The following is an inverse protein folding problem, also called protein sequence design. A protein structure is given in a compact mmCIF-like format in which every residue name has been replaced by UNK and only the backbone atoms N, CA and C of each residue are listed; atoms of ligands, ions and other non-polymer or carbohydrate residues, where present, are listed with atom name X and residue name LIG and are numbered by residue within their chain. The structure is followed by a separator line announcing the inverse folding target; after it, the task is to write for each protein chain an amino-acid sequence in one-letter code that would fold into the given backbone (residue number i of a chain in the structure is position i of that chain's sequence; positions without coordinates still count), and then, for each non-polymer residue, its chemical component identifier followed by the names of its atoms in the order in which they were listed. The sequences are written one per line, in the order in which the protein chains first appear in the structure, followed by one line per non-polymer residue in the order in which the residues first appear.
data_IF_204885055278
#
_entry.id   IF_204885055278
#
_cell.length_a   1.000
_cell.length_b   1.000
_cell.length_c   1.000
_cell.angle_alpha   90.00
_cell.angle_beta   90.00
_cell.angle_gamma   90.00
#
_symmetry.space_group_name_H-M   'P 1'
#
loop_
_entity.id
_entity.type
_entity.pdbx_description
1 polymer ?
#
# COMPACT_ATOMS: atom_id res chain seq x y z
N UNK A 1 -1.97 -4.02 14.92
CA UNK A 1 -0.81 -3.12 14.34
C UNK A 1 0.46 -4.03 14.00
N UNK A 2 1.23 -4.37 13.09
CA UNK A 2 2.85 -5.46 13.45
C UNK A 2 3.73 -4.84 13.16
N UNK A 3 4.84 -4.73 14.14
CA UNK A 3 6.04 -4.14 13.56
C UNK A 3 6.06 -4.20 11.79
N UNK A 4 7.05 -2.63 11.16
CA UNK A 4 7.36 -2.94 10.49
C UNK A 4 8.31 -4.25 9.51
N UNK A 5 9.22 -4.02 10.52
CA UNK A 5 10.19 -4.78 10.24
C UNK A 5 9.39 -6.85 9.99
N UNK A 6 8.71 -7.18 11.04
CA UNK A 6 7.33 -8.47 10.60
C UNK A 6 7.10 -8.34 8.98
N UNK A 7 6.28 -7.48 9.02
CA UNK A 7 5.55 -7.37 7.41
C UNK A 7 6.78 -7.18 6.51
N UNK A 8 7.82 -6.72 6.63
CA UNK A 8 9.32 -6.98 5.64
C UNK A 8 10.01 -8.28 5.63
N UNK A 9 10.11 -8.46 6.41
CA UNK A 9 10.23 -10.41 6.41
C UNK A 9 9.26 -11.26 5.80
N UNK A 10 7.54 -11.10 5.64
CA UNK A 10 6.87 -11.40 4.57
C UNK A 10 6.89 -11.49 3.70
N UNK A 11 7.45 -9.96 3.03
CA UNK A 11 7.90 -10.07 1.71
C UNK A 11 9.35 -10.28 0.92
N UNK A 12 10.08 -10.84 1.97
CA UNK A 12 11.38 -11.56 2.22
C UNK A 12 12.70 -10.33 1.91
N UNK A 13 12.38 -9.28 2.29
CA UNK A 13 12.78 -8.15 2.32
C UNK A 13 14.01 -8.44 3.64
N UNK A 14 15.80 -8.51 3.62
CA UNK A 14 16.24 -8.61 4.74
C UNK A 14 16.18 -6.80 5.88
N UNK A 15 16.70 -6.84 6.67
CA UNK A 15 16.60 -5.88 8.07
C UNK A 15 17.11 -4.83 7.53
N UNK A 16 18.89 -5.24 7.01
CA UNK A 16 19.57 -3.99 6.69
C UNK A 16 19.32 -3.09 4.72
N UNK A 17 17.91 -4.38 4.40
CA UNK A 17 17.21 -2.78 3.32
C UNK A 17 16.21 -2.20 4.15
N UNK A 18 15.78 -2.12 5.49
CA UNK A 18 14.59 -1.11 5.88
C UNK A 18 15.67 0.23 6.56
N UNK A 19 14.79 0.97 6.32
CA UNK A 19 15.35 2.08 6.94
C UNK A 19 14.48 3.18 7.42
N UNK A 20 14.18 2.46 8.71
CA UNK A 20 13.04 2.88 9.38
C UNK A 20 12.40 4.32 9.71
N UNK A 21 11.22 4.37 10.37
CA UNK A 21 10.53 5.97 10.27
C UNK A 21 9.77 5.45 11.80
N UNK A 22 10.69 5.07 12.77
CA UNK A 22 9.50 4.32 13.68
C UNK A 22 9.43 2.95 13.95
N UNK A 23 8.13 2.35 14.43
CA UNK A 23 7.68 1.02 14.80
C UNK A 23 7.41 0.35 13.19
N UNK A 24 6.49 1.40 12.69
CA UNK A 24 5.26 0.97 11.55
C UNK A 24 5.48 1.53 10.53
N UNK A 25 6.48 1.98 10.46
CA UNK A 25 7.01 2.81 8.51
C UNK A 25 8.83 2.35 8.09
N UNK A 26 9.11 2.35 7.13
CA UNK A 26 9.77 2.30 6.94
C UNK A 26 10.28 2.78 5.53
N UNK A 27 11.72 3.11 5.12
CA UNK A 27 11.85 3.11 3.04
C UNK A 27 12.58 2.35 2.94
N UNK A 28 12.93 1.64 1.50
CA UNK A 28 13.45 0.44 1.06
C UNK A 28 14.06 0.83 -0.06
N UNK A 29 15.43 0.99 0.32
CA UNK A 29 16.32 1.54 -1.07
C UNK A 29 16.44 0.56 -2.06
N UNK A 30 16.29 1.55 -3.38
CA UNK A 30 16.60 0.73 -4.98
C UNK A 30 17.25 -0.40 -4.88
N UNK A 31 18.38 -0.39 -4.25
CA UNK A 31 19.36 -1.31 -4.18
C UNK A 31 19.04 -3.07 -3.59
N UNK A 32 18.00 -3.01 -3.31
CA UNK A 32 17.23 -3.92 -2.24
C UNK A 32 16.01 -4.83 -3.54
N UNK A 33 15.97 -3.99 -4.47
CA UNK A 33 15.21 -4.61 -6.03
C UNK A 33 16.12 -5.17 -6.39
N UNK A 34 15.74 -6.83 -6.53
CA UNK A 34 16.90 -7.72 -7.57
C UNK A 34 16.34 -7.51 -9.18
N UNK A 35 17.42 -7.41 -9.63
CA UNK A 35 17.20 -7.70 -10.92
C UNK A 35 16.88 -9.17 -11.39
N UNK A 36 15.81 -9.60 -12.74
CA UNK A 36 15.64 -10.90 -12.57
C UNK A 36 14.72 -11.49 -12.13
N UNK A 37 13.90 -10.96 -11.11
CA UNK A 37 12.67 -11.67 -10.38
C UNK A 37 11.08 -11.68 -11.65
N UNK A 38 10.78 -13.05 -11.41
CA UNK A 38 9.51 -12.60 -12.22
C UNK A 38 8.48 -11.86 -11.36
N UNK A 39 8.05 -11.38 -12.72
CA UNK A 39 6.83 -10.15 -12.62
C UNK A 39 5.76 -10.96 -12.24
N UNK A 40 5.34 -9.67 -10.68
CA UNK A 40 3.60 -10.59 -10.93
C UNK A 40 2.96 -9.91 -11.20
N UNK A 41 1.22 -10.10 -11.18
CA UNK A 41 0.43 -9.63 -11.87
C UNK A 41 -0.01 -8.64 -10.97
N UNK A 42 -0.08 -7.14 -12.23
CA UNK A 42 -0.84 -6.08 -12.09
C UNK A 42 -1.77 -5.92 -12.07
N UNK A 43 -2.39 -5.46 -11.08
CA UNK A 43 -4.35 -5.04 -11.08
C UNK A 43 -4.27 -3.60 -11.02
N UNK A 44 -4.95 -2.76 -12.07
CA UNK A 44 -5.53 -1.36 -12.11
C UNK A 44 -6.32 -1.67 -11.43
N UNK A 45 -6.52 -0.74 -10.60
CA UNK A 45 -7.92 0.18 -10.21
C UNK A 45 -8.09 1.09 -10.51
N UNK A 46 -9.45 1.25 -10.91
CA UNK A 46 -10.29 2.72 -11.69
C UNK A 46 -11.37 2.79 -11.13
N UNK A 47 -12.23 3.97 -10.92
CA UNK A 47 -13.76 4.25 -10.73
C UNK A 47 -14.22 5.09 -12.02
N UNK A 48 -15.74 5.11 -11.96
CA UNK A 48 -16.48 6.28 -12.91
C UNK A 48 -15.81 7.69 -12.70
N UNK A 49 -16.64 8.23 -13.55
CA UNK A 49 -16.53 9.68 -13.23
C UNK A 49 -16.66 10.19 -12.03
N UNK A 50 -16.05 10.70 -10.82
CA UNK A 50 -16.96 11.27 -10.23
C UNK A 50 -17.86 11.83 -9.38
N UNK A 51 -18.31 11.62 -8.86
CA UNK A 51 -19.90 11.92 -8.01
C UNK A 51 -19.75 12.82 -6.47
N UNK A 52 -20.37 13.58 -6.24
CA UNK A 52 -20.23 13.62 -4.77
C UNK A 52 -20.84 12.98 -3.39
N UNK A 53 -21.46 11.65 -4.26
CA UNK A 53 -22.05 10.50 -3.14
C UNK A 53 -20.71 9.87 -2.99
N UNK A 54 -19.36 9.83 -3.93
CA UNK A 54 -18.04 9.35 -3.77
C UNK A 54 -18.32 7.70 -4.11
N UNK A 55 -16.77 7.04 -4.88
CA UNK A 55 -16.80 5.87 -5.29
C UNK A 55 -16.14 5.15 -5.00
N UNK A 56 -15.38 5.45 -3.51
CA UNK A 56 -14.14 4.43 -2.83
C UNK A 56 -13.56 3.52 -3.20
N UNK A 57 -13.05 3.92 -4.52
CA UNK A 57 -11.59 3.76 -4.99
C UNK A 57 -10.41 3.04 -3.88
N UNK A 58 -9.95 3.99 -3.12
CA UNK A 58 -9.20 3.95 -2.10
C UNK A 58 -9.46 2.55 -1.13
N UNK A 59 -10.70 2.81 -0.80
CA UNK A 59 -11.29 1.33 0.23
C UNK A 59 -11.45 0.04 -0.54
N UNK A 60 -11.94 0.10 -1.91
CA UNK A 60 -11.35 -0.77 -3.27
C UNK A 60 -10.32 -1.46 -3.17
N UNK A 61 -9.27 -0.96 -3.07
CA UNK A 61 -8.39 -1.36 -3.13
C UNK A 61 -7.79 -2.21 -2.21
N UNK A 62 -7.98 -1.41 -1.35
CA UNK A 62 -7.26 -1.80 0.11
C UNK A 62 -8.43 -3.46 0.91
N UNK A 63 -9.15 -3.01 0.07
CA UNK A 63 -10.42 -4.32 0.20
C UNK A 63 -9.77 -5.87 -0.28
N UNK A 64 -9.84 -4.99 -1.41
CA UNK A 64 -9.26 -6.23 -2.56
C UNK A 64 -7.95 -6.84 -2.04
N UNK A 65 -6.48 -5.97 -1.82
CA UNK A 65 -5.40 -6.29 -1.10
C UNK A 65 -6.03 -7.67 -0.23
N UNK A 66 -6.68 -7.08 0.74
CA UNK A 66 -6.88 -7.81 2.23
C UNK A 66 -7.88 -8.92 1.39
N UNK A 67 -8.95 -9.34 0.68
CA UNK A 67 -9.26 -10.35 0.25
C UNK A 67 -8.54 -11.16 -0.53
N UNK A 68 -7.57 -10.80 -1.09
CA UNK A 68 -6.80 -11.56 -2.25
C UNK A 68 -5.30 -12.11 -1.04
N UNK A 69 -5.12 -11.46 0.36
CA UNK A 69 -4.15 -12.16 1.17
C UNK A 69 -5.20 -13.36 1.52
N UNK A 70 -6.77 -13.07 2.34
CA UNK A 70 -6.96 -14.00 2.80
C UNK A 70 -7.35 -15.33 1.97
N UNK A 71 -7.88 -15.53 0.89
CA UNK A 71 -6.94 -16.86 -0.13
C UNK A 71 -5.66 -16.85 -0.59
N UNK A 72 -4.77 -16.42 0.32
CA UNK A 72 -3.17 -17.07 0.11
C UNK A 72 -2.79 -16.65 -0.60
N UNK A 73 -2.89 -15.81 -1.19
CA UNK A 73 -2.29 -14.98 -2.49
C UNK A 73 -1.26 -13.79 -1.87
N UNK A 74 0.33 -13.78 -2.22
CA UNK A 74 1.14 -12.30 -2.13
C UNK A 74 0.49 -11.62 -2.69
N UNK A 75 0.57 -10.12 -1.99
CA UNK A 75 -0.17 -9.39 -2.64
C UNK A 75 0.21 -8.15 -1.71
N UNK A 76 0.14 -7.09 -2.79
CA UNK A 76 0.83 -5.47 -1.72
C UNK A 76 -0.51 -4.54 -2.58
N UNK A 77 -0.58 -3.63 -1.92
CA UNK A 77 -1.86 -2.09 -2.44
C UNK A 77 -0.80 -1.09 -2.25
N UNK A 78 -0.29 -0.74 -3.64
CA UNK A 78 0.27 0.72 -3.70
C UNK A 78 -0.92 1.86 -3.44
N UNK A 79 -0.39 2.67 -3.42
CA UNK A 79 -1.24 3.91 -2.92
C UNK A 79 -0.39 5.37 -2.47
N UNK A 80 -1.06 6.17 -3.32
CA UNK A 80 -0.38 7.75 -2.88
C UNK A 80 -0.13 8.29 -1.51
N UNK A 81 0.67 9.19 -1.12
CA UNK A 81 0.37 9.73 -0.26
C UNK A 81 0.06 11.11 -0.13
N UNK A 82 -1.29 10.92 0.89
CA UNK A 82 -2.29 12.16 0.37
C UNK A 82 -1.90 13.78 0.38
N UNK A 83 -1.90 14.62 0.01
CA UNK A 83 -1.44 16.21 0.57
C UNK A 83 -2.03 16.52 1.95
N UNK A 84 -0.78 17.32 2.43
CA UNK A 84 -0.98 17.64 3.92
C UNK A 84 -2.42 18.67 3.87
N UNK A 85 -2.19 19.41 2.77
CA UNK A 85 -3.12 20.56 2.97
C UNK A 85 -4.86 20.76 3.14
N UNK A 86 -5.29 19.17 2.33
CA UNK A 86 -6.80 19.27 2.95
C UNK A 86 -7.21 18.71 4.01
N UNK A 87 -6.17 18.34 5.04
CA UNK A 87 -6.03 17.36 6.62
C UNK A 87 -7.07 18.86 7.69
N UNK A 88 -6.63 20.21 7.12
CA UNK A 88 -6.10 21.30 7.65
C UNK A 88 -8.19 22.30 6.89
N UNK A 89 -8.64 21.30 6.31
CA UNK A 89 -10.14 21.90 5.09
C UNK A 89 -10.96 20.62 5.70
N UNK A 90 -11.18 20.19 4.23
CA UNK A 90 -12.31 19.21 4.44
C UNK A 90 -11.24 17.59 4.23
N UNK A 91 -11.80 16.47 4.86
CA UNK A 91 -11.01 15.41 5.30
C UNK A 91 -11.23 14.84 4.14
N UNK A 92 -10.14 14.14 3.46
CA UNK A 92 -10.26 13.20 2.03
C UNK A 92 -10.42 12.21 2.00
N UNK A 93 -10.67 11.19 1.94
CA UNK A 93 -10.52 9.68 1.69
C UNK A 93 -9.17 8.85 1.21
N UNK A 94 -7.98 9.66 1.54
CA UNK A 94 -7.05 9.12 0.85
C UNK A 94 -6.38 7.83 1.08
N UNK A 95 -6.33 7.14 2.38
CA UNK A 95 -6.13 6.18 2.89
C UNK A 95 -7.27 5.00 3.31
N UNK A 96 -8.60 5.47 2.29
CA UNK A 96 -9.66 4.33 2.56
C UNK A 96 -10.57 4.42 3.66
N UNK A 97 -11.23 4.28 4.19
CA UNK A 97 -13.16 4.03 4.85
C UNK A 97 -13.76 3.37 4.89
#
# INVERSE_FOLDING_TARGET
MKPITEIAQTLGLAEDNLIPYGKFKAKIPLSAMSEGTKKGKLIVVTGITPTPAGEGKTTMTVGLAQGMGRIGKSVSATLREPSLGPIFGIKGGGTGG
#
